data_IF_829911798027
#
_entry.id   IF_829911798027
#
_cell.length_a   1.000
_cell.length_b   1.000
_cell.length_c   1.000
_cell.angle_alpha   90.00
_cell.angle_beta   90.00
_cell.angle_gamma   90.00
#
_symmetry.space_group_name_H-M   'P 1'
#
loop_
_entity.id
_entity.type
_entity.pdbx_description
1 polymer ?
#
# COMPACT_ATOMS: atom_id res chain seq x y z
N UNK A 1 -8.75 15.14 12.95
CA UNK A 1 -8.89 13.50 13.20
C UNK A 1 -8.43 12.49 12.19
N UNK A 2 -7.37 11.70 12.66
CA UNK A 2 -6.65 10.90 11.44
C UNK A 2 -7.55 9.58 11.07
N UNK A 3 -7.41 9.20 10.05
CA UNK A 3 -8.76 8.58 9.01
C UNK A 3 -8.86 8.16 7.71
N UNK A 4 -8.98 7.10 7.24
CA UNK A 4 -9.04 6.78 5.75
C UNK A 4 -10.33 6.21 5.48
N UNK A 5 -11.07 7.10 3.99
CA UNK A 5 -12.41 6.31 3.39
C UNK A 5 -11.47 5.51 2.12
N UNK A 6 -11.85 4.31 1.54
CA UNK A 6 -11.77 3.60 0.33
C UNK A 6 -12.92 3.18 0.14
N UNK A 7 -13.14 3.39 -1.61
CA UNK A 7 -14.25 2.77 -1.81
C UNK A 7 -13.88 2.51 -3.95
N UNK A 8 -14.56 1.78 -4.06
CA UNK A 8 -14.63 1.27 -5.70
C UNK A 8 -15.11 2.14 -6.29
N UNK A 9 -14.22 2.86 -7.77
CA UNK A 9 -14.35 4.44 -8.06
C UNK A 9 -13.72 4.08 -9.22
N UNK A 10 -13.30 5.54 -9.55
CA UNK A 10 -12.54 5.97 -10.54
C UNK A 10 -11.09 6.49 -10.39
N UNK A 11 -10.75 6.43 -9.31
CA UNK A 11 -9.50 6.64 -9.11
C UNK A 11 -9.29 7.85 -8.38
N UNK A 12 -9.88 8.82 -8.00
CA UNK A 12 -9.72 9.62 -7.48
C UNK A 12 -9.27 9.54 -5.72
N UNK A 13 -8.34 10.21 -5.54
CA UNK A 13 -7.62 10.37 -4.23
C UNK A 13 -7.67 12.24 -3.68
N UNK A 14 -8.08 12.00 -2.49
CA UNK A 14 -7.76 13.16 -1.63
C UNK A 14 -6.95 12.46 -0.18
N UNK A 15 -5.20 12.62 -0.66
CA UNK A 15 -4.15 12.27 0.56
C UNK A 15 -3.73 13.36 1.20
N UNK A 16 -3.95 13.57 2.25
CA UNK A 16 -2.80 14.55 3.04
C UNK A 16 -2.56 13.61 4.20
N UNK A 17 -0.90 12.57 3.98
CA UNK A 17 -0.10 12.03 5.37
C UNK A 17 0.40 13.03 6.42
N UNK A 18 1.00 14.57 5.40
CA UNK A 18 2.16 15.18 5.96
C UNK A 18 3.33 15.14 5.09
N UNK A 19 3.27 13.47 4.22
CA UNK A 19 4.69 13.57 3.32
C UNK A 19 4.38 13.21 2.00
N UNK A 20 4.69 14.36 1.39
CA UNK A 20 4.50 14.14 -0.36
C UNK A 20 4.65 13.26 -1.15
N UNK A 21 5.96 11.86 -0.33
CA UNK A 21 5.67 10.65 -1.51
C UNK A 21 5.61 10.27 -0.79
N UNK A 22 4.76 10.10 0.32
CA UNK A 22 3.71 8.68 0.41
C UNK A 22 1.85 8.97 0.17
N UNK A 23 2.20 10.54 0.20
CA UNK A 23 1.16 11.30 -0.70
C UNK A 23 0.68 10.22 -2.19
N UNK A 24 2.06 10.92 -2.92
CA UNK A 24 2.06 10.72 -3.94
C UNK A 24 1.77 9.20 -4.35
N UNK A 25 2.54 8.08 -3.55
CA UNK A 25 2.64 6.49 -3.45
C UNK A 25 1.22 6.40 -3.50
N UNK A 26 0.08 6.66 -2.54
CA UNK A 26 -1.21 6.47 -2.24
C UNK A 26 -2.08 7.18 -3.33
N UNK A 27 -1.87 7.91 -4.03
CA UNK A 27 -2.47 8.36 -5.37
C UNK A 27 -2.18 7.05 -6.44
N UNK A 28 -1.01 6.81 -6.40
CA UNK A 28 -0.63 6.29 -7.55
C UNK A 28 -1.35 4.37 -7.51
N UNK A 29 -1.38 4.15 -5.82
CA UNK A 29 -2.44 3.10 -5.35
C UNK A 29 -4.12 2.75 -5.71
N UNK A 30 -4.65 4.38 -5.66
CA UNK A 30 -5.79 4.48 -6.01
C UNK A 30 -5.92 4.53 -6.98
N UNK A 31 -5.48 5.03 -8.23
CA UNK A 31 -5.83 5.07 -9.37
C UNK A 31 -5.20 3.51 -10.17
N UNK A 32 -4.24 2.87 -10.18
CA UNK A 32 -4.20 1.88 -10.27
C UNK A 32 -5.18 0.64 -10.26
N UNK A 33 -5.59 0.54 -8.44
CA UNK A 33 -6.63 -0.19 -8.11
C UNK A 33 -8.29 -0.26 -8.45
N UNK A 34 -8.35 1.37 -8.98
CA UNK A 34 -9.45 2.05 -9.13
C UNK A 34 -10.40 2.40 -7.82
N UNK A 35 -9.78 2.97 -6.85
CA UNK A 35 -10.13 3.38 -5.41
C UNK A 35 -10.48 4.98 -5.18
N UNK A 36 -11.45 5.79 -4.86
CA UNK A 36 -12.01 6.37 -4.65
C UNK A 36 -10.83 6.21 -3.26
N UNK A 37 -10.29 7.06 -2.91
CA UNK A 37 -9.29 7.31 -1.33
C UNK A 37 -9.19 8.53 -1.00
N UNK A 38 -10.23 8.60 0.34
CA UNK A 38 -9.83 9.95 1.33
C UNK A 38 -8.88 9.63 2.33
N UNK A 39 -7.99 10.02 2.47
CA UNK A 39 -6.71 9.85 3.68
C UNK A 39 -6.45 11.13 4.35
N UNK A 40 -6.81 11.33 5.59
CA UNK A 40 -6.19 12.45 6.46
C UNK A 40 -5.37 11.83 7.61
N UNK A 41 -4.10 12.62 7.89
CA UNK A 41 -3.29 11.98 9.03
C UNK A 41 -3.16 13.77 10.01
N UNK A 42 -3.19 13.36 10.88
CA UNK A 42 -2.90 14.66 12.23
C UNK A 42 -1.54 14.25 12.19
N UNK A 43 -1.08 16.12 11.60
CA UNK A 43 0.69 16.31 12.12
C UNK A 43 1.02 15.54 13.51
N UNK A 44 1.97 14.95 12.98
CA UNK A 44 3.02 14.16 14.27
C UNK A 44 4.13 14.50 14.10
N UNK A 45 5.44 13.01 14.90
CA UNK A 45 6.08 12.58 14.27
C UNK A 45 6.16 11.85 12.85
N UNK A 46 7.67 12.01 11.90
CA UNK A 46 7.25 11.33 10.31
C UNK A 46 6.88 10.29 10.54
N UNK A 47 7.27 9.18 11.28
CA UNK A 47 7.55 7.37 11.41
C UNK A 47 6.49 7.16 11.70
N UNK A 48 5.49 8.06 13.49
CA UNK A 48 4.40 7.74 13.65
C UNK A 48 2.89 8.48 12.46
N UNK A 49 3.03 9.29 11.83
CA UNK A 49 2.44 10.01 10.36
C UNK A 49 2.20 8.68 9.37
N UNK A 50 3.36 7.82 8.83
CA UNK A 50 3.77 6.88 8.27
C UNK A 50 2.56 5.62 8.76
N UNK A 51 3.10 4.89 9.76
CA UNK A 51 2.23 4.44 10.72
C UNK A 51 0.93 4.59 11.09
N UNK A 52 0.04 5.93 10.94
CA UNK A 52 -0.84 6.24 11.12
C UNK A 52 -1.58 5.88 9.86
N UNK A 53 -0.77 6.13 8.66
CA UNK A 53 -1.48 6.67 7.35
C UNK A 53 -1.51 4.70 6.74
N UNK A 54 -0.91 3.73 7.25
CA UNK A 54 -0.99 2.98 6.88
C UNK A 54 -2.01 1.79 7.93
N UNK A 55 -1.91 1.73 9.04
CA UNK A 55 -3.39 1.62 9.67
C UNK A 55 -4.41 2.25 9.68
N UNK A 56 -4.92 3.61 8.88
CA UNK A 56 -6.36 3.99 8.31
C UNK A 56 -6.55 3.44 7.56
N UNK A 57 -5.33 2.91 6.28
CA UNK A 57 -5.53 2.54 5.33
C UNK A 57 -6.17 1.18 5.23
N UNK A 58 -5.32 0.51 6.29
CA UNK A 58 -6.07 -1.15 6.55
C UNK A 58 -7.04 -0.77 7.32
N UNK A 59 -7.69 -0.23 8.20
CA UNK A 59 -9.01 0.17 8.86
C UNK A 59 -9.92 0.13 7.95
N UNK A 60 -9.74 0.63 6.60
CA UNK A 60 -10.30 1.37 5.45
C UNK A 60 -10.70 -0.19 4.26
N UNK A 61 -9.64 -0.99 4.45
CA UNK A 61 -10.03 -1.76 3.63
C UNK A 61 -10.49 -3.16 4.61
N UNK A 62 -10.40 -3.46 5.34
CA UNK A 62 -10.59 -4.76 5.96
C UNK A 62 -11.99 -4.91 6.17
N UNK A 63 -13.34 -3.63 5.98
CA UNK A 63 -14.88 -4.08 5.94
C UNK A 63 -15.01 -4.59 4.39
N UNK A 64 -14.07 -4.22 3.40
CA UNK A 64 -14.10 -4.87 2.40
C UNK A 64 -13.57 -6.05 1.59
N UNK A 65 -12.93 -6.95 2.61
CA UNK A 65 -12.32 -8.01 2.64
C UNK A 65 -13.40 -9.34 3.44
N UNK A 66 -12.97 -9.80 2.28
CA UNK A 66 -13.89 -11.91 3.32
C UNK A 66 -13.00 -12.65 3.65
N UNK A 67 -13.24 -13.41 4.61
CA UNK A 67 -12.20 -13.90 5.08
C UNK A 67 -11.47 -15.01 4.09
N UNK A 68 -10.13 -15.12 4.06
CA UNK A 68 -9.22 -15.98 3.00
C UNK A 68 -9.28 -14.73 1.67
N UNK A 69 -9.91 -13.61 1.37
CA UNK A 69 -10.02 -13.31 0.31
C UNK A 69 -8.61 -13.26 -0.13
N UNK A 70 -8.34 -13.16 -1.37
CA UNK A 70 -6.57 -12.81 -2.02
C UNK A 70 -6.85 -12.24 -2.90
N UNK A 71 -5.75 -11.69 -3.43
CA UNK A 71 -5.75 -10.64 -4.55
C UNK A 71 -4.06 -10.66 -5.79
N UNK A 72 -3.44 -10.46 -6.41
CA UNK A 72 -2.35 -10.21 -7.24
C UNK A 72 -2.23 -9.08 -7.76
N UNK A 73 -1.19 -8.53 -7.94
CA UNK A 73 -1.36 -7.53 -8.62
C UNK A 73 0.13 -7.44 -9.29
N UNK A 74 0.50 -7.25 -10.90
CA UNK A 74 2.32 -6.63 -11.22
C UNK A 74 2.07 -5.75 -12.21
N UNK A 75 2.75 -4.75 -11.07
CA UNK A 75 2.75 -3.76 -12.12
C UNK A 75 3.81 -2.73 -12.61
N UNK A 76 4.40 -2.27 -13.38
CA UNK A 76 5.43 -1.24 -13.66
C UNK A 76 5.76 -0.02 -13.09
N UNK A 77 6.52 0.69 -13.45
CA UNK A 77 6.77 2.10 -12.97
C UNK A 77 8.51 2.40 -14.39
N UNK A 78 8.53 3.10 -14.95
CA UNK A 78 9.58 3.05 -16.28
C UNK A 78 10.32 1.63 -16.03
N UNK A 79 11.93 1.77 -15.49
CA UNK A 79 12.22 0.23 -15.69
C UNK A 79 12.17 -0.46 -14.26
N UNK A 80 11.19 -0.35 -13.33
CA UNK A 80 11.25 -0.98 -12.31
C UNK A 80 9.83 -1.48 -12.98
N UNK A 81 9.54 -3.25 -12.24
CA UNK A 81 8.45 -4.17 -11.88
C UNK A 81 8.55 -4.58 -11.23
N UNK A 82 7.36 -4.76 -10.53
CA UNK A 82 6.62 -5.01 -8.32
C UNK A 82 5.36 -5.95 -9.15
N UNK A 83 5.38 -6.63 -8.44
CA UNK A 83 4.58 -7.90 -8.01
C UNK A 83 3.75 -7.90 -6.90
N UNK A 84 2.54 -7.66 -6.39
CA UNK A 84 2.25 -7.62 -4.38
C UNK A 84 1.15 -8.77 -4.60
N UNK A 85 1.05 -9.76 -3.79
CA UNK A 85 0.32 -11.21 -3.68
C UNK A 85 -0.24 -10.91 -1.98
N UNK A 86 -1.26 -10.76 -1.88
CA UNK A 86 -2.05 -10.58 -0.32
C UNK A 86 -3.05 -11.25 -0.48
N UNK A 87 -3.52 -11.71 0.97
CA UNK A 87 -4.71 -12.71 1.59
C UNK A 87 -4.84 -12.31 3.12
N UNK A 88 -6.51 -12.02 2.98
CA UNK A 88 -6.93 -11.71 4.30
C UNK A 88 -7.21 -13.31 5.17
N UNK A 89 -6.00 -13.35 5.38
CA UNK A 89 -5.15 -14.91 6.01
C UNK A 89 -5.77 -14.53 7.91
N UNK A 90 -5.98 -13.46 7.88
CA UNK A 90 -5.66 -13.50 9.89
C UNK A 90 -4.25 -13.44 10.30
N UNK A 91 -3.58 -13.54 9.79
CA UNK A 91 -2.00 -13.40 10.00
C UNK A 91 -1.39 -12.14 9.61
N UNK A 92 -1.12 -11.30 10.19
CA UNK A 92 -0.48 -10.04 9.63
C UNK A 92 1.05 -10.71 9.17
N UNK A 93 1.87 -10.46 8.21
CA UNK A 93 2.74 -10.46 7.55
C UNK A 93 3.30 -9.99 6.44
N UNK A 94 4.66 -9.32 6.49
CA UNK A 94 4.83 -8.48 5.11
C UNK A 94 6.30 -9.11 4.98
N UNK A 95 6.49 -10.00 3.94
CA UNK A 95 7.40 -10.69 2.91
C UNK A 95 7.50 -10.30 1.47
N UNK A 96 9.31 -9.44 1.73
CA UNK A 96 9.63 -8.48 0.51
C UNK A 96 11.10 -9.20 0.33
N UNK A 97 11.26 -9.15 -1.18
CA UNK A 97 12.86 -9.47 -1.23
C UNK A 97 13.01 -8.17 -1.57
N UNK A 98 12.82 -6.83 -1.67
CA UNK A 98 13.55 -5.71 -2.25
C UNK A 98 13.70 -4.92 -0.71
N UNK A 99 14.71 -4.36 -0.42
CA UNK A 99 15.05 -4.17 1.03
C UNK A 99 14.50 -2.83 0.94
N UNK A 100 13.27 -2.42 1.83
CA UNK A 100 12.80 -1.71 1.93
C UNK A 100 12.54 -1.04 3.07
N UNK A 101 13.74 -1.13 3.81
CA UNK A 101 14.56 -0.40 5.11
C UNK A 101 15.39 0.42 4.94
N UNK A 102 15.59 0.92 3.89
CA UNK A 102 16.87 1.55 3.34
C UNK A 102 18.24 1.73 3.59
N UNK A 103 18.14 0.30 4.31
CA UNK A 103 19.59 -0.48 4.35
C UNK A 103 20.85 -0.26 3.16
N UNK A 104 19.45 -0.29 2.01
CA UNK A 104 20.20 -1.00 0.49
C UNK A 104 20.38 0.25 -0.05
N UNK A 105 20.20 2.04 0.36
CA UNK A 105 19.71 2.95 -0.22
C UNK A 105 18.81 2.98 -1.16
N UNK A 106 17.93 2.15 -0.87
CA UNK A 106 16.13 2.47 -1.10
C UNK A 106 15.42 3.63 -0.59
N UNK A 107 15.80 4.58 -0.47
CA UNK A 107 15.33 6.09 -0.14
C UNK A 107 15.08 5.82 1.61
N UNK A 108 14.06 4.95 1.91
CA UNK A 108 13.10 5.61 2.84
C UNK A 108 12.84 3.90 3.95
N UNK A 109 13.03 3.85 5.11
CA UNK A 109 11.58 2.54 5.89
C UNK A 109 10.37 2.69 6.26
N UNK A 110 10.00 4.27 5.23
CA UNK A 110 8.22 4.42 5.14
C UNK A 110 7.60 3.38 4.25
N UNK A 111 7.88 2.57 3.48
CA UNK A 111 7.25 1.60 2.65
C UNK A 111 6.98 0.42 3.47
N UNK A 112 8.19 -0.17 4.15
CA UNK A 112 8.45 -1.31 4.97
C UNK A 112 7.37 -0.94 6.45
N UNK A 113 7.45 0.45 6.86
CA UNK A 113 6.49 0.53 8.09
C UNK A 113 4.95 0.80 7.46
N UNK A 114 4.58 1.57 6.93
CA UNK A 114 3.39 1.44 5.90
C UNK A 114 2.82 0.43 5.58
N UNK A 115 3.54 -0.68 5.10
CA UNK A 115 2.96 -1.52 4.78
C UNK A 115 2.83 -3.01 6.28
N UNK A 116 3.65 -2.78 6.93
CA UNK A 116 3.15 -3.73 8.15
C UNK A 116 2.42 -3.18 8.77
N UNK A 117 2.09 -1.56 9.21
CA UNK A 117 0.44 -1.04 9.82
C UNK A 117 -0.48 -1.46 9.00
N UNK A 118 -0.75 -1.60 7.59
CA UNK A 118 -1.35 -2.03 6.32
C UNK A 118 -1.97 -3.66 6.71
N UNK A 119 -0.81 -4.16 6.96
CA UNK A 119 -1.13 -5.65 7.18
C UNK A 119 -1.73 -5.66 8.33
N UNK A 120 -1.35 -5.28 9.72
CA UNK A 120 -1.68 -5.41 11.06
C UNK A 120 -3.07 -4.77 11.00
N UNK A 121 -3.77 -4.02 10.39
CA UNK A 121 -4.58 -3.25 10.96
C UNK A 121 -6.21 -4.23 9.80
N UNK A 122 -5.24 -4.29 8.46
CA UNK A 122 -5.93 -5.21 7.88
C UNK A 122 -5.97 -6.82 7.82
N UNK A 123 -5.28 -6.82 8.96
CA UNK A 123 -4.70 -8.39 9.27
C UNK A 123 -4.52 -9.27 8.02
N UNK A 124 -3.34 -8.64 6.88
CA UNK A 124 -3.40 -9.40 5.77
C UNK A 124 -2.18 -10.29 6.11
N UNK A 125 -1.74 -11.35 5.20
CA UNK A 125 -0.27 -11.77 4.69
C UNK A 125 0.22 -11.24 3.36
N UNK A 126 1.05 -10.28 3.40
CA UNK A 126 1.47 -9.26 2.16
C UNK A 126 2.67 -9.79 1.63
N UNK A 127 2.77 -10.04 0.35
CA UNK A 127 4.27 -10.67 -0.43
C UNK A 127 4.28 -9.35 -1.25
N UNK A 128 5.39 -9.19 -1.13
CA UNK A 128 6.39 -8.07 -2.60
C UNK A 128 7.40 -8.23 -3.17
N UNK A 129 7.47 -8.54 -4.36
CA UNK A 129 8.28 -9.17 -4.75
C UNK A 129 8.92 -8.36 -6.30
N UNK A 130 9.75 -7.32 -5.96
CA UNK A 130 10.48 -6.63 -6.83
C UNK A 130 11.18 -8.07 -7.94
N UNK A 131 10.57 -7.58 -8.92
CA UNK A 131 11.33 -8.49 -10.31
C UNK A 131 12.53 -7.50 -11.07
N UNK A 132 12.83 -6.59 -11.26
CA UNK A 132 13.40 -5.54 -11.76
C UNK A 132 13.31 -4.29 -11.23
N UNK A 133 14.29 -3.77 -11.05
CA UNK A 133 14.18 -2.15 -11.14
C UNK A 133 15.32 -1.79 -9.79
N UNK A 134 15.83 -0.62 -10.89
CA UNK A 134 17.17 0.02 -9.49
C UNK A 134 16.49 1.30 -9.15
N UNK A 135 15.97 2.45 -9.28
CA UNK A 135 15.79 3.89 -9.13
C UNK A 135 14.24 3.56 -7.83
N UNK A 136 14.80 4.24 -7.17
CA UNK A 136 14.06 3.81 -5.75
C UNK A 136 12.80 4.91 -5.69
N UNK A 137 12.05 5.85 -6.60
CA UNK A 137 11.25 6.27 -7.17
C UNK A 137 10.21 5.05 -7.64
N UNK A 138 11.01 4.71 -9.29
CA UNK A 138 10.35 3.99 -10.00
C UNK A 138 9.83 2.36 -9.37
N UNK A 139 10.92 1.92 -8.30
CA UNK A 139 10.47 0.90 -7.25
C UNK A 139 9.67 1.02 -6.52
N UNK A 140 9.45 1.98 -5.78
CA UNK A 140 8.45 2.14 -4.74
C UNK A 140 7.23 3.09 -5.91
N UNK A 141 6.87 3.14 -7.05
CA UNK A 141 5.74 3.29 -7.47
C UNK A 141 5.31 1.64 -8.18
N UNK A 142 5.87 1.24 -8.68
CA UNK A 142 5.93 -0.15 -9.04
C UNK A 142 5.18 -1.32 -8.27
N UNK A 143 5.58 -0.90 -6.83
CA UNK A 143 5.12 -1.84 -5.63
C UNK A 143 3.80 -1.03 -4.84
N UNK A 144 3.63 -0.09 -5.16
CA UNK A 144 1.96 0.91 -4.61
C UNK A 144 0.79 0.30 -5.62
N UNK A 145 1.28 0.58 -7.08
CA UNK A 145 0.41 0.00 -7.59
C UNK A 145 0.02 -0.79 -8.20
N UNK A 146 0.94 -2.19 -7.66
CA UNK A 146 1.11 -3.30 -7.90
C UNK A 146 -0.20 -4.05 -6.66
N UNK A 147 0.56 -3.14 -5.20
CA UNK A 147 -0.57 -3.26 -4.28
C UNK A 147 -2.29 -2.95 -4.56
N UNK A 148 -2.33 -1.60 -4.97
CA UNK A 148 -3.66 -0.99 -5.60
C UNK A 148 -4.61 -2.24 -6.56
N UNK A 149 -3.89 -2.83 -7.15
CA UNK A 149 -4.36 -3.80 -8.37
C UNK A 149 -4.77 -5.09 -7.34
N UNK A 150 -3.87 -5.42 -6.38
CA UNK A 150 -3.80 -6.53 -5.55
C UNK A 150 -4.94 -6.63 -4.92
N UNK A 151 -5.48 -5.35 -4.33
CA UNK A 151 -6.36 -5.14 -3.35
C UNK A 151 -7.45 -4.79 -3.90
N UNK A 152 -7.69 -4.47 -5.06
CA UNK A 152 -8.99 -4.45 -6.14
C UNK A 152 -9.46 -5.91 -6.79
N UNK A 153 -8.57 -7.16 -6.81
CA UNK A 153 -8.50 -7.93 -6.80
C UNK A 153 -9.46 -8.76 -6.01
N UNK A 154 -8.76 -8.63 -4.84
CA UNK A 154 -9.07 -9.31 -3.28
C UNK A 154 -10.44 -8.88 -3.05
N UNK A 155 -10.62 -7.56 -2.63
CA UNK A 155 -12.49 -6.81 -2.75
C UNK A 155 -13.27 -7.34 -3.35
N UNK A 156 -13.14 -7.57 -5.21
CA UNK A 156 -13.62 -7.64 -6.42
C UNK A 156 -14.86 -9.00 -6.09
N UNK A 157 -14.26 -9.88 -5.78
CA UNK A 157 -14.91 -10.86 -5.91
C UNK A 157 -16.34 -11.48 -4.47
N UNK A 158 -17.12 -12.10 -5.10
CA UNK A 158 -18.22 -11.93 -4.33
C UNK A 158 -17.93 -13.33 -3.02
#
# INVERSE_FOLDING_TARGET
>A
MSGARLTHGAGESNVATGMPVLDHLLALLARAGRFDLTLEIEPDEPAAEVDAAGAALGLAVAPLLRPGAHGAGTMPADEALAMVVLEASGVPLVAANADLTGASGLGTDMAARFLRALADAARLTLHVRLIEGEDTDHVLAAIFKALGVALADATSRP
#
